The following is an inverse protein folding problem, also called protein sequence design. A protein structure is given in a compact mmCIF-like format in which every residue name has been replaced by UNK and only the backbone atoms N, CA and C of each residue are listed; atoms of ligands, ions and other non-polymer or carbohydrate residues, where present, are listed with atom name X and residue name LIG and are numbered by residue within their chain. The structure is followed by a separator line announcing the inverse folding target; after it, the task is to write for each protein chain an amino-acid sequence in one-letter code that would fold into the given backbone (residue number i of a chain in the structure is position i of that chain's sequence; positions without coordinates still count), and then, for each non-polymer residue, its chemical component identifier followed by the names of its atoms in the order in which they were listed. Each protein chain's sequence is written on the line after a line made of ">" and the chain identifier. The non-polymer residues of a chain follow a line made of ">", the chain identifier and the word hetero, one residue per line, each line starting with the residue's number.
data_IF_273450042730
#
_entry.id   IF_273450042730
#
_cell.length_a   1.000
_cell.length_b   1.000
_cell.length_c   1.000
_cell.angle_alpha   90.00
_cell.angle_beta   90.00
_cell.angle_gamma   90.00
#
_symmetry.space_group_name_H-M   'P 1'
#
loop_
_entity.id
_entity.type
_entity.pdbx_description
1 polymer ?
#
# COMPACT_ATOMS: atom_id res chain seq x y z
N UNK A 1 -25.50 -12.31 1.96
CA UNK A 1 -24.33 -11.73 2.08
C UNK A 1 -23.81 -12.76 3.30
N UNK A 2 -22.37 -12.90 2.85
CA UNK A 2 -21.87 -14.36 4.11
C UNK A 2 -21.48 -13.12 5.06
N UNK A 3 -22.44 -14.15 6.06
CA UNK A 3 -21.59 -13.83 7.57
C UNK A 3 -20.47 -14.09 7.92
N UNK A 4 -19.47 -13.18 8.18
CA UNK A 4 -18.44 -13.39 8.81
C UNK A 4 -18.12 -13.63 9.90
N UNK A 5 -17.53 -14.16 10.96
CA UNK A 5 -16.76 -14.83 12.38
C UNK A 5 -16.48 -13.34 12.65
N UNK A 6 -15.64 -12.38 12.00
CA UNK A 6 -14.55 -11.08 12.61
C UNK A 6 -15.79 -9.95 12.52
N UNK A 7 -15.72 -9.26 13.34
CA UNK A 7 -16.18 -7.89 12.85
C UNK A 7 -15.64 -6.76 12.40
N UNK A 8 -14.35 -7.22 11.83
CA UNK A 8 -13.65 -6.37 10.88
C UNK A 8 -13.87 -6.71 9.68
N UNK A 9 -14.41 -7.92 9.25
CA UNK A 9 -14.89 -8.69 7.69
C UNK A 9 -16.49 -8.14 7.59
N UNK A 10 -17.15 -8.62 8.31
CA UNK A 10 -18.23 -8.00 8.69
C UNK A 10 -18.57 -6.17 8.07
N UNK A 11 -17.59 -6.00 8.74
CA UNK A 11 -17.80 -3.99 8.57
C UNK A 11 -17.37 -4.01 7.29
N UNK A 12 -16.72 -4.47 6.80
CA UNK A 12 -15.85 -4.34 5.51
C UNK A 12 -16.87 -4.63 4.40
N UNK A 13 -17.30 -5.87 3.99
CA UNK A 13 -18.44 -6.02 3.71
C UNK A 13 -19.50 -5.70 3.58
N UNK A 14 -20.55 -5.25 4.55
CA UNK A 14 -21.51 -4.53 5.12
C UNK A 14 -20.90 -2.87 4.46
N UNK A 15 -20.30 -2.04 4.01
CA UNK A 15 -19.86 -0.60 3.53
C UNK A 15 -19.18 -1.37 1.77
N UNK A 16 -19.25 -2.44 1.39
CA UNK A 16 -18.50 -2.29 -0.28
C UNK A 16 -17.28 -2.43 0.19
N UNK A 17 -16.40 -2.46 0.68
CA UNK A 17 -15.07 -2.29 0.52
C UNK A 17 -14.09 -3.50 0.22
N UNK A 18 -15.06 -4.61 -0.08
CA UNK A 18 -14.12 -5.95 -0.19
C UNK A 18 -14.72 -5.86 -1.75
N UNK A 19 -13.92 -5.65 -2.85
CA UNK A 19 -14.29 -5.89 -4.18
C UNK A 19 -13.63 -7.83 -4.57
N UNK A 20 -12.62 -8.01 -4.07
CA UNK A 20 -11.30 -8.85 -4.07
C UNK A 20 -10.38 -9.42 -2.97
N UNK A 21 -10.85 -10.44 -2.47
CA UNK A 21 -9.61 -11.17 -1.52
C UNK A 21 -9.65 -12.61 -2.05
N UNK A 22 -8.40 -12.89 -1.79
CA UNK A 22 -7.29 -13.52 -1.70
C UNK A 22 -7.74 -15.23 -0.95
N UNK A 23 -8.10 -14.34 0.23
CA UNK A 23 -8.35 -16.06 0.53
C UNK A 23 -9.23 -15.24 2.23
N UNK A 24 -10.49 -15.59 1.39
CA UNK A 24 -11.13 -14.29 2.56
C UNK A 24 -11.58 -15.36 4.19
N UNK A 25 -11.62 -16.83 4.21
CA UNK A 25 -12.15 -17.70 5.11
C UNK A 25 -10.62 -17.29 6.18
N UNK A 26 -9.34 -17.51 5.62
CA UNK A 26 -8.38 -17.21 6.39
C UNK A 26 -7.99 -16.07 7.41
N UNK A 27 -8.46 -14.90 5.99
CA UNK A 27 -8.40 -13.74 7.12
C UNK A 27 -9.78 -13.65 7.89
N UNK A 28 -10.77 -14.04 7.53
CA UNK A 28 -11.69 -13.87 8.78
C UNK A 28 -11.44 -14.55 10.41
N UNK A 29 -10.45 -16.40 9.67
CA UNK A 29 -10.09 -16.29 10.94
C UNK A 29 -8.90 -15.76 12.03
N UNK A 30 -7.79 -15.48 10.77
CA UNK A 30 -7.23 -14.58 11.56
C UNK A 30 -7.50 -13.74 12.19
N UNK A 31 -8.16 -12.73 11.59
CA UNK A 31 -9.22 -11.26 12.72
C UNK A 31 -9.86 -11.79 13.65
N UNK A 32 -10.50 -13.07 14.09
CA UNK A 32 -11.10 -13.54 14.97
C UNK A 32 -10.05 -14.14 16.15
N UNK A 33 -9.02 -14.76 15.86
CA UNK A 33 -8.36 -15.24 16.84
C UNK A 33 -7.33 -13.96 16.99
N UNK A 34 -7.53 -13.06 17.23
CA UNK A 34 -6.38 -12.21 16.93
C UNK A 34 -5.98 -10.64 16.56
N UNK A 35 -4.79 -10.46 16.57
CA UNK A 35 -4.52 -9.27 15.68
C UNK A 35 -3.82 -8.82 14.53
N UNK A 36 -4.91 -8.74 13.26
CA UNK A 36 -4.27 -8.97 11.85
C UNK A 36 -3.38 -7.74 12.09
N UNK A 37 -1.90 -7.39 11.52
CA UNK A 37 -1.33 -6.41 10.90
C UNK A 37 -1.75 -6.32 9.33
N UNK A 38 -1.39 -5.25 9.05
CA UNK A 38 -2.10 -4.68 7.42
C UNK A 38 -1.39 -3.70 7.20
N UNK A 39 -0.70 -3.20 5.83
CA UNK A 39 -0.23 -1.94 5.36
C UNK A 39 -1.42 -1.61 3.87
N UNK A 40 -0.99 -0.62 3.90
CA UNK A 40 -1.13 -0.19 2.34
C UNK A 40 -0.28 1.12 1.83
N UNK A 41 0.46 1.07 0.92
CA UNK A 41 1.33 1.73 0.43
C UNK A 41 0.71 2.93 -0.31
N UNK A 42 1.29 4.24 0.13
CA UNK A 42 1.44 5.68 -0.55
C UNK A 42 2.13 6.34 -1.15
N UNK A 43 2.24 6.59 -2.30
CA UNK A 43 3.63 7.38 -3.20
C UNK A 43 3.23 8.28 -2.59
N UNK A 44 4.63 9.02 -2.43
CA UNK A 44 4.79 10.67 -2.48
C UNK A 44 5.13 11.33 -3.16
N UNK A 45 4.25 11.52 -4.21
CA UNK A 45 4.34 12.15 -5.78
C UNK A 45 3.67 13.49 -5.30
N UNK A 46 3.15 13.94 -4.12
CA UNK A 46 2.33 15.25 -3.84
C UNK A 46 2.57 15.78 -2.23
N UNK A 47 2.38 16.86 -2.04
CA UNK A 47 2.58 17.32 -0.55
C UNK A 47 0.81 16.72 -0.23
N UNK A 48 -0.52 16.60 -0.60
CA UNK A 48 -1.92 15.94 -0.27
C UNK A 48 -1.96 15.04 -0.79
N UNK A 49 -2.79 13.73 -0.44
CA UNK A 49 -3.83 12.87 -0.61
C UNK A 49 -5.06 13.68 -1.52
N UNK A 50 -5.67 13.18 -2.65
CA UNK A 50 -6.73 13.04 -2.87
C UNK A 50 -8.08 12.12 -2.03
N UNK A 51 -8.97 12.48 -2.61
CA UNK A 51 -10.11 11.74 -1.91
C UNK A 51 -10.23 9.81 -2.40
N UNK A 52 -9.66 10.09 -3.48
CA UNK A 52 -9.74 8.82 -3.74
C UNK A 52 -9.03 7.38 -2.82
N UNK A 53 -7.66 8.30 -2.06
CA UNK A 53 -6.96 7.76 -1.00
C UNK A 53 -7.61 7.53 0.50
N UNK A 54 -8.69 7.97 0.34
CA UNK A 54 -9.59 8.30 1.86
C UNK A 54 -10.04 7.18 2.07
N UNK A 55 -10.90 6.30 1.03
CA UNK A 55 -11.18 5.13 0.99
C UNK A 55 -9.87 4.27 1.65
N UNK A 56 -8.78 3.64 1.19
CA UNK A 56 -7.88 3.22 1.82
C UNK A 56 -7.43 3.58 3.03
N UNK A 57 -7.43 4.69 3.64
CA UNK A 57 -6.74 5.20 5.26
C UNK A 57 -8.37 4.45 5.88
N UNK A 58 -9.11 4.79 5.50
CA UNK A 58 -10.16 4.30 6.04
C UNK A 58 -10.51 3.10 6.48
N UNK A 59 -10.00 2.34 5.70
CA UNK A 59 -9.98 0.47 5.90
C UNK A 59 -9.05 0.69 6.61
N UNK A 60 -7.76 1.16 6.64
CA UNK A 60 -6.76 1.25 7.76
C UNK A 60 -6.93 1.50 9.32
N UNK A 61 -7.95 2.32 9.13
CA UNK A 61 -8.86 2.70 10.39
C UNK A 61 -9.99 2.35 10.73
N UNK A 62 -10.72 1.17 9.88
CA UNK A 62 -11.66 0.53 10.41
C UNK A 62 -10.58 -1.00 10.77
N UNK A 63 -9.72 -0.92 10.56
CA UNK A 63 -9.24 -2.51 11.27
C UNK A 63 -8.36 -1.65 12.94
N UNK A 64 -7.76 -1.31 12.74
CA UNK A 64 -7.57 -0.28 14.02
C UNK A 64 -8.78 -0.22 15.20
N UNK A 65 -9.73 0.50 14.40
CA UNK A 65 -10.88 0.05 15.65
C UNK A 65 -11.27 -0.98 15.42
N UNK A 66 -11.04 -1.83 15.03
CA UNK A 66 -11.28 -3.42 15.28
C UNK A 66 -10.38 -4.33 15.95
N UNK A 67 -9.23 -3.65 16.63
CA UNK A 67 -8.30 -4.15 17.32
C UNK A 67 -6.86 -4.61 16.43
N UNK A 68 -7.24 -4.60 14.51
CA UNK A 68 -5.50 -4.83 14.32
C UNK A 68 -4.63 -4.03 14.30
N UNK A 69 -4.08 -4.05 13.40
CA UNK A 69 -2.36 -3.16 13.67
C UNK A 69 -2.27 -2.41 12.37
N UNK A 70 -2.49 -1.34 11.91
CA UNK A 70 -2.47 -1.00 10.52
C UNK A 70 -0.83 -0.19 10.08
N UNK A 71 -0.12 -0.41 9.25
CA UNK A 71 0.94 -0.15 8.90
C UNK A 71 0.53 0.70 7.42
N UNK A 72 0.93 2.58 7.79
CA UNK A 72 1.15 3.23 6.37
C UNK A 72 2.21 2.79 5.99
N UNK A 73 2.30 2.49 4.86
CA UNK A 73 3.52 2.13 3.84
C UNK A 73 3.96 3.59 3.17
N UNK A 74 5.11 4.40 3.59
CA UNK A 74 5.60 5.29 2.46
C UNK A 74 6.25 4.47 1.34
N UNK A 75 5.93 4.83 -0.12
CA UNK A 75 6.55 4.50 -1.09
C UNK A 75 7.46 6.08 -1.55
N UNK A 76 8.51 6.16 -0.38
CA UNK A 76 9.91 6.52 -0.52
C UNK A 76 10.45 6.22 -1.92
N UNK A 77 11.32 5.01 -1.82
CA UNK A 77 11.73 4.50 -2.84
C UNK A 77 11.04 4.38 -4.08
N UNK A 78 9.85 3.76 -4.10
CA UNK A 78 8.98 3.79 -5.51
C UNK A 78 8.88 5.06 -6.04
N UNK A 79 8.81 6.37 -5.42
CA UNK A 79 8.68 7.58 -5.79
C UNK A 79 9.99 7.68 -6.41
N UNK A 80 11.39 7.26 -6.08
CA UNK A 80 12.31 7.71 -6.68
C UNK A 80 12.42 6.81 -8.35
N UNK A 81 12.04 5.82 -8.14
CA UNK A 81 11.46 5.38 -9.57
C UNK A 81 10.67 5.50 -10.58
N UNK A 82 9.91 6.01 -10.16
CA UNK A 82 8.95 6.85 -10.85
C UNK A 82 8.03 6.22 -11.41
N UNK A 83 7.68 4.82 -10.62
CA UNK A 83 6.31 4.48 -11.48
C UNK A 83 4.73 4.94 -11.39
N UNK A 84 4.83 4.86 -13.00
CA UNK A 84 3.91 5.15 -13.99
C UNK A 84 2.38 4.39 -13.75
N UNK A 85 2.41 3.17 -12.79
CA UNK A 85 1.19 2.67 -12.50
C UNK A 85 -0.18 3.94 -12.22
N UNK A 86 -1.35 3.31 -13.41
CA UNK A 86 -2.59 3.90 -13.65
C UNK A 86 -2.57 5.49 -14.27
N UNK A 87 -1.33 5.63 -14.57
CA UNK A 87 -1.20 6.72 -15.18
C UNK A 87 -0.60 6.79 -16.72
N UNK A 88 -1.60 7.49 -17.52
CA UNK A 88 -0.89 7.78 -19.11
C UNK A 88 0.52 7.94 -19.52
N UNK A 89 0.70 9.19 -19.08
CA UNK A 89 1.93 10.03 -18.76
C UNK A 89 3.43 9.69 -17.66
N UNK A 90 4.53 9.80 -18.44
CA UNK A 90 5.71 9.44 -17.59
C UNK A 90 5.58 10.35 -16.53
N UNK A 91 5.76 10.16 -15.15
CA UNK A 91 5.76 10.40 -14.11
C UNK A 91 7.56 11.55 -14.08
N UNK A 92 7.17 12.76 -14.23
CA UNK A 92 8.54 13.46 -14.25
C UNK A 92 9.29 13.57 -12.59
N UNK A 93 10.37 12.59 -13.09
CA UNK A 93 11.06 12.45 -11.62
C UNK A 93 11.22 13.72 -10.58
N UNK A 94 11.01 12.98 -9.50
CA UNK A 94 11.01 14.23 -7.92
C UNK A 94 12.58 14.48 -7.59
N UNK A 95 13.08 15.43 -6.90
CA UNK A 95 14.39 15.65 -6.19
C UNK A 95 14.24 15.00 -4.71
N UNK A 96 14.76 14.55 -4.31
CA UNK A 96 15.01 13.88 -3.07
C UNK A 96 14.27 15.20 -1.31
N UNK A 97 14.67 16.23 -1.86
CA UNK A 97 13.90 17.29 -1.00
C UNK A 97 12.43 17.30 -1.49
N UNK A 98 11.82 17.05 -2.57
CA UNK A 98 10.32 16.91 -2.79
C UNK A 98 9.84 15.62 -2.23
N UNK A 99 10.40 14.58 -2.16
CA UNK A 99 10.11 13.69 -2.18
C UNK A 99 9.74 13.42 -0.48
N UNK A 100 11.07 14.00 0.17
CA UNK A 100 10.85 14.07 1.52
C UNK A 100 10.11 15.18 2.21
N UNK A 101 9.36 16.43 1.61
CA UNK A 101 8.59 17.42 1.84
C UNK A 101 7.19 16.96 1.81
N UNK A 102 7.18 16.03 0.57
CA UNK A 102 5.79 15.25 0.43
C UNK A 102 5.55 14.50 1.51
N UNK A 103 6.58 13.49 1.78
CA UNK A 103 6.40 12.73 2.77
C UNK A 103 5.80 13.24 4.39
N UNK A 104 6.35 14.27 4.63
CA UNK A 104 6.32 15.21 6.20
C UNK A 104 4.75 15.58 5.59
N UNK A 105 4.43 16.36 4.43
CA UNK A 105 3.03 16.83 4.25
C UNK A 105 1.68 15.43 4.36
N UNK A 106 2.02 14.44 3.68
CA UNK A 106 1.27 13.30 4.00
C UNK A 106 1.17 12.83 4.96
N UNK A 107 2.18 12.39 5.88
CA UNK A 107 2.00 12.03 7.33
C UNK A 107 1.01 12.90 8.45
N UNK A 108 0.60 14.26 8.00
CA UNK A 108 -0.04 14.88 9.12
C UNK A 108 -1.23 14.44 8.24
N UNK A 109 -1.82 13.99 7.57
CA UNK A 109 -2.98 13.44 6.52
C UNK A 109 -3.37 11.96 7.54
N UNK A 110 -2.28 11.31 7.84
CA UNK A 110 -2.62 9.90 8.54
C UNK A 110 -2.83 9.76 9.72
N UNK A 111 -2.33 11.11 10.37
CA UNK A 111 -2.53 11.50 11.61
C UNK A 111 -3.48 11.57 12.51
N UNK A 112 -4.63 12.44 11.66
CA UNK A 112 -5.66 12.81 11.88
C UNK A 112 -6.45 11.86 11.82
N UNK A 113 -6.34 10.67 11.22
CA UNK A 113 -7.45 9.28 11.03
C UNK A 113 -6.96 7.68 11.82
N UNK A 114 -5.78 8.05 12.30
CA UNK A 114 -5.27 6.83 13.17
C UNK A 114 -4.32 7.23 13.96
N UNK A 115 -4.33 6.70 15.32
CA UNK A 115 -3.49 6.27 16.11
C UNK A 115 -2.44 5.92 15.82
N UNK A 116 -1.12 7.01 16.37
CA UNK A 116 0.25 6.48 15.93
C UNK A 116 0.68 5.74 17.57
N UNK A 117 1.41 5.20 17.84
CA UNK A 117 2.22 4.64 19.33
C UNK A 117 2.74 3.38 19.09
N UNK A 118 3.45 3.05 19.93
CA UNK A 118 3.73 1.56 20.42
C UNK A 118 2.97 0.29 21.24
N UNK A 119 1.61 0.89 21.18
CA UNK A 119 1.08 -0.14 21.55
C UNK A 119 0.81 -1.64 20.34
N UNK A 120 -0.28 -2.64 20.72
CA UNK A 120 -0.58 -3.55 19.95
C UNK A 120 -1.16 -3.45 18.91
N UNK A 121 -1.81 -2.02 18.79
CA UNK A 121 -2.88 -2.06 17.68
C UNK A 121 -2.84 -0.43 17.25
N UNK A 122 -1.47 0.30 17.74
CA UNK A 122 -0.82 1.71 17.28
C UNK A 122 -0.72 1.23 15.84
N UNK A 123 -1.32 2.62 15.30
CA UNK A 123 -0.23 2.55 13.69
C UNK A 123 0.94 2.49 13.74
N UNK A 124 1.65 2.21 12.35
CA UNK A 124 3.49 2.65 12.48
C UNK A 124 3.59 3.16 11.10
N UNK A 125 4.20 3.80 11.07
CA UNK A 125 4.39 4.44 9.73
C UNK A 125 6.13 3.91 8.76
N UNK A 126 5.75 3.41 8.09
CA UNK A 126 7.38 2.66 7.38
C UNK A 126 7.26 3.63 6.40
N UNK A 127 8.51 3.54 5.96
CA UNK A 127 9.37 4.03 4.40
C UNK A 127 9.85 2.61 3.73
N UNK A 128 9.30 2.46 2.81
CA UNK A 128 9.94 1.46 1.62
C UNK A 128 11.70 1.99 0.94
N UNK A 129 11.46 3.24 1.15
CA UNK A 129 12.95 3.93 0.99
C UNK A 129 14.32 3.08 1.61
N UNK A 130 14.13 3.07 3.29
CA UNK A 130 14.96 2.72 3.79
C UNK A 130 15.63 1.08 3.66
N UNK A 131 14.83 0.18 2.88
CA UNK A 131 15.77 -1.41 2.25
C UNK A 131 15.68 -0.86 0.61
N UNK A 132 14.71 -0.28 0.38
CA UNK A 132 14.80 -0.48 -1.51
C UNK A 132 16.40 0.47 -1.66
N UNK A 133 16.63 1.67 -1.41
CA UNK A 133 18.42 2.36 -1.28
C UNK A 133 19.17 1.17 -0.79
N UNK A 134 19.20 0.23 -0.42
CA UNK A 134 20.34 -0.35 0.15
C UNK A 134 20.64 -1.66 -0.73
N UNK A 135 19.58 -2.08 -1.49
CA UNK A 135 19.42 -3.39 -2.75
C UNK A 135 20.79 -3.57 -3.23
N UNK A 136 21.80 -4.55 -3.52
CA UNK A 136 22.50 -4.33 -4.15
C UNK A 136 21.82 -4.72 -5.58
N UNK A 137 22.06 -4.42 -6.26
CA UNK A 137 21.57 -4.45 -7.59
C UNK A 137 21.60 -6.03 -8.23
N UNK A 138 23.09 -6.76 -8.34
CA UNK A 138 23.15 -8.17 -8.78
C UNK A 138 22.39 -8.89 -8.17
N UNK A 139 23.13 -8.97 -6.67
CA UNK A 139 22.28 -9.79 -5.75
C UNK A 139 20.84 -9.67 -6.02
N UNK A 140 19.87 -8.66 -6.08
CA UNK A 140 18.57 -8.42 -6.00
C UNK A 140 18.04 -9.71 -7.63
N UNK A 141 18.57 -8.83 -8.84
CA UNK A 141 18.95 -9.67 -10.22
C UNK A 141 18.63 -10.93 -9.84
N UNK A 142 19.89 -11.43 -9.19
CA UNK A 142 20.08 -13.53 -8.66
C UNK A 142 19.35 -13.82 -8.15
N UNK A 143 18.76 -13.21 -6.75
CA UNK A 143 18.00 -13.74 -5.91
C UNK A 143 16.63 -13.66 -6.11
N UNK A 144 16.21 -12.61 -6.93
CA UNK A 144 14.58 -12.35 -7.35
C UNK A 144 14.28 -11.80 -8.83
N UNK A 145 15.22 -11.56 -9.61
CA UNK A 145 15.15 -11.69 -10.37
C UNK A 145 14.45 -12.53 -11.33
N UNK A 146 15.07 -13.97 -11.04
CA UNK A 146 15.10 -15.50 -11.73
C UNK A 146 13.52 -15.68 -11.56
N UNK A 147 12.79 -14.64 -10.69
CA UNK A 147 11.55 -15.44 -10.62
C UNK A 147 10.24 -14.43 -11.23
N UNK A 148 10.25 -13.77 -12.29
CA UNK A 148 9.71 -12.80 -12.83
C UNK A 148 10.23 -12.90 -14.43
N UNK A 149 9.41 -13.26 -15.52
CA UNK A 149 9.13 -13.76 -16.49
C UNK A 149 9.03 -12.42 -17.77
N UNK A 150 10.09 -12.10 -18.34
CA UNK A 150 9.79 -10.90 -18.94
C UNK A 150 8.41 -10.74 -19.91
N UNK A 151 8.34 -12.36 -20.32
CA UNK A 151 7.24 -12.55 -21.54
C UNK A 151 5.86 -12.50 -20.63
N UNK A 152 5.90 -13.25 -19.36
CA UNK A 152 5.12 -12.87 -18.43
C UNK A 152 4.12 -11.42 -18.46
N UNK A 153 5.38 -10.58 -17.57
CA UNK A 153 4.92 -9.01 -17.32
C UNK A 153 4.63 -8.07 -19.02
N UNK A 154 5.45 -8.59 -19.64
CA UNK A 154 4.09 -8.55 -21.17
C UNK A 154 2.87 -8.32 -21.74
N UNK A 155 2.44 -9.52 -20.88
CA UNK A 155 1.27 -10.23 -20.56
C UNK A 155 0.13 -9.33 -19.56
N UNK A 156 0.89 -8.49 -19.00
CA UNK A 156 -0.01 -7.70 -17.86
C UNK A 156 -0.84 -6.10 -18.87
N UNK A 157 -2.21 -6.13 -18.44
CA UNK A 157 -3.09 -5.21 -19.11
C UNK A 157 -2.04 -3.56 -18.94
N UNK A 158 -1.89 -3.32 -17.51
CA UNK A 158 -1.46 -2.35 -17.62
C UNK A 158 0.44 -2.19 -18.30
N UNK A 159 1.40 -3.07 -18.66
CA UNK A 159 1.79 -3.37 -19.21
C UNK A 159 1.79 -2.79 -21.67
N UNK A 160 0.43 -3.74 -21.56
CA UNK A 160 0.29 -4.17 -22.75
C UNK A 160 -0.49 -2.01 -23.85
N UNK A 161 -1.26 -1.82 -22.65
CA UNK A 161 -1.70 -0.26 -22.99
C UNK A 161 -0.79 0.85 -23.21
N UNK A 162 1.05 0.46 -22.44
CA UNK A 162 1.85 1.15 -22.88
C UNK A 162 2.53 0.69 -24.55
N UNK A 163 3.11 -0.61 -24.47
CA UNK A 163 3.35 -0.68 -25.75
C UNK A 163 2.17 -0.27 -27.31
N UNK A 164 1.09 -0.49 -26.38
CA UNK A 164 0.09 -0.09 -27.68
C UNK A 164 0.07 1.04 -28.56
N UNK A 165 0.63 1.81 -27.34
CA UNK A 165 0.81 3.39 -27.87
C UNK A 165 2.20 4.25 -28.65
N UNK A 166 3.33 3.20 -28.42
CA UNK A 166 4.27 3.45 -29.29
C UNK A 166 4.32 3.25 -30.78
#
# INVERSE_FOLDING_TARGET
>A
MTEFKSNFLNLMSSRGYIHQCSDEAGLDAAASDGIVTAYIGYDCTAKSLHVGNLISIMMLRKLQQAGGKPIVLMGGGTTKVGDPSGKDESRQLLTEEDIAANKKSIQKVFEKFLTFGDGPTDAIMLDNDVWLSELNYISFLRDYGRHFSVNRMLGFDSVKLRLDRE
#
